data_IF_776339400839
#
_entry.id   IF_776339400839
#
_cell.length_a   1.000
_cell.length_b   1.000
_cell.length_c   1.000
_cell.angle_alpha   90.00
_cell.angle_beta   90.00
_cell.angle_gamma   90.00
#
_symmetry.space_group_name_H-M   'P 1'
#
loop_
_entity.id
_entity.type
_entity.pdbx_description
1 polymer ?
#
# COMPACT_ATOMS: atom_id res chain seq x y z
N UNK A 1 -56.94 -11.23 43.28
CA UNK A 1 -56.27 -10.09 42.60
C UNK A 1 -54.34 -10.01 42.88
N UNK A 2 -54.65 -10.77 41.73
CA UNK A 2 -52.71 -10.80 40.89
C UNK A 2 -52.53 -10.12 40.14
N UNK A 3 -51.17 -8.96 41.06
CA UNK A 3 -50.34 -8.31 39.77
C UNK A 3 -49.25 -8.97 39.15
N UNK A 4 -49.95 -9.05 38.13
CA UNK A 4 -49.07 -9.04 36.42
C UNK A 4 -48.43 -8.08 36.84
N UNK A 5 -46.74 -8.58 37.02
CA UNK A 5 -45.20 -7.42 36.76
C UNK A 5 -45.27 -7.40 35.00
N UNK A 6 -45.83 -6.57 34.69
CA UNK A 6 -45.46 -6.21 32.97
C UNK A 6 -43.88 -5.51 32.96
N UNK A 7 -43.15 -7.07 32.32
CA UNK A 7 -41.68 -6.18 31.78
C UNK A 7 -42.36 -5.51 30.83
N UNK A 8 -42.31 -4.25 30.46
CA UNK A 8 -42.17 -3.25 29.75
C UNK A 8 -40.83 -3.42 28.37
N UNK A 9 -41.99 -4.09 26.81
CA UNK A 9 -41.46 -4.45 25.86
C UNK A 9 -40.00 -3.39 25.73
N UNK A 10 -39.00 -4.46 24.90
CA UNK A 10 -37.90 -3.72 23.70
C UNK A 10 -38.19 -2.60 23.66
N UNK A 11 -37.21 -1.55 23.55
CA UNK A 11 -37.61 0.15 22.87
C UNK A 11 -36.80 -0.75 21.94
N UNK A 12 -37.31 -0.22 20.68
CA UNK A 12 -36.62 -0.45 19.53
C UNK A 12 -35.25 0.21 19.13
N UNK A 13 -34.12 -0.80 18.68
CA UNK A 13 -33.28 -0.81 17.74
C UNK A 13 -33.48 0.61 17.14
N UNK A 14 -32.87 1.84 17.35
CA UNK A 14 -32.82 2.68 16.28
C UNK A 14 -32.07 2.39 15.35
N UNK A 15 -32.67 2.34 14.26
CA UNK A 15 -32.01 2.28 13.02
C UNK A 15 -30.80 3.75 12.58
N UNK A 16 -29.51 3.67 12.76
CA UNK A 16 -29.28 4.39 12.60
C UNK A 16 -29.22 5.08 11.39
N UNK A 17 -29.61 6.51 11.44
CA UNK A 17 -29.90 7.46 10.09
C UNK A 17 -29.23 6.88 8.83
N UNK A 18 -29.01 6.15 8.19
CA UNK A 18 -28.29 6.24 6.86
C UNK A 18 -27.73 7.04 5.69
N UNK A 19 -26.74 7.98 6.31
CA UNK A 19 -26.09 8.85 5.60
C UNK A 19 -26.99 10.06 5.05
N UNK A 20 -25.92 11.14 5.42
CA UNK A 20 -26.50 12.18 5.04
C UNK A 20 -27.13 12.61 4.27
N UNK A 21 -28.12 13.14 4.22
CA UNK A 21 -28.99 13.88 2.67
C UNK A 21 -29.13 14.95 2.25
N UNK A 22 -28.33 16.12 1.79
CA UNK A 22 -29.07 16.88 0.93
C UNK A 22 -27.53 16.87 -0.03
N UNK A 23 -27.59 16.58 -1.26
CA UNK A 23 -26.71 16.97 -2.14
C UNK A 23 -25.40 15.58 -2.57
N UNK A 24 -26.28 14.66 -3.25
CA UNK A 24 -25.44 13.39 -4.06
C UNK A 24 -24.36 12.91 -3.47
N UNK A 25 -23.62 13.40 -2.55
CA UNK A 25 -22.31 12.73 -1.95
C UNK A 25 -22.65 12.01 -0.47
N UNK A 26 -22.44 10.94 -0.44
CA UNK A 26 -22.36 9.90 0.05
C UNK A 26 -21.23 9.46 0.64
N UNK A 27 -20.87 10.31 2.03
CA UNK A 27 -19.51 10.19 2.75
C UNK A 27 -19.06 10.13 4.18
N UNK A 28 -18.72 9.11 4.98
CA UNK A 28 -19.02 9.43 6.62
C UNK A 28 -18.30 10.81 7.06
N UNK A 29 -19.35 11.53 8.07
CA UNK A 29 -19.81 12.37 8.97
C UNK A 29 -18.73 13.49 8.71
N UNK A 30 -17.40 12.40 9.51
CA UNK A 30 -16.56 13.14 9.56
C UNK A 30 -15.62 13.43 8.36
N UNK A 31 -15.52 12.77 7.29
CA UNK A 31 -14.86 13.21 5.93
C UNK A 31 -15.73 14.08 5.51
N UNK A 32 -17.15 14.15 5.69
CA UNK A 32 -18.00 15.28 4.87
C UNK A 32 -18.12 16.28 5.63
N UNK A 33 -17.90 16.15 6.44
CA UNK A 33 -17.46 17.67 7.73
C UNK A 33 -17.00 19.06 6.72
N UNK A 34 -15.80 18.71 6.32
CA UNK A 34 -14.31 20.06 5.71
C UNK A 34 -15.87 20.04 4.85
N UNK A 35 -16.75 19.80 3.95
CA UNK A 35 -17.69 20.24 3.17
C UNK A 35 -18.39 21.73 3.03
N UNK A 36 -18.62 21.85 4.53
CA UNK A 36 -19.81 22.49 5.19
C UNK A 36 -19.30 24.48 5.12
N UNK A 37 -18.06 24.31 4.43
CA UNK A 37 -17.14 25.90 4.52
C UNK A 37 -16.30 25.86 3.35
N UNK A 38 -15.86 26.71 2.78
CA UNK A 38 -14.74 27.06 1.76
C UNK A 38 -13.47 27.10 2.08
N UNK A 39 -12.85 26.25 1.86
CA UNK A 39 -10.84 26.45 2.30
C UNK A 39 -9.97 27.39 1.02
N UNK A 40 -9.10 28.27 1.37
CA UNK A 40 -7.63 28.54 0.99
C UNK A 40 -6.70 27.51 0.33
N UNK A 41 -6.09 27.54 -0.73
CA UNK A 41 -5.21 26.39 -0.83
C UNK A 41 -4.12 26.51 0.01
N UNK A 42 -3.81 27.62 0.73
CA UNK A 42 -3.05 27.10 2.20
C UNK A 42 -3.65 26.50 2.75
N UNK A 43 -5.08 26.47 3.79
CA UNK A 43 -5.37 26.06 4.44
C UNK A 43 -5.91 24.30 3.64
N UNK A 44 -5.97 24.30 2.36
CA UNK A 44 -6.03 22.99 2.09
C UNK A 44 -4.68 21.94 2.19
N UNK A 45 -3.62 22.63 2.11
CA UNK A 45 -2.32 21.75 2.35
C UNK A 45 -1.96 21.92 3.42
N UNK A 46 -2.36 22.81 4.40
CA UNK A 46 -2.33 22.60 6.13
C UNK A 46 -3.08 21.35 6.59
N UNK A 47 -4.36 21.19 6.10
CA UNK A 47 -5.17 20.23 6.00
C UNK A 47 -4.57 19.23 5.94
N UNK A 48 -4.02 18.83 4.76
CA UNK A 48 -3.44 17.56 4.36
C UNK A 48 -2.37 17.01 4.78
N UNK A 49 -1.18 17.92 5.57
CA UNK A 49 -0.25 18.00 6.44
C UNK A 49 -0.54 17.88 8.23
N UNK A 50 -1.58 18.02 8.27
CA UNK A 50 -2.66 17.57 9.35
C UNK A 50 -2.94 16.26 9.59
N UNK A 51 -3.34 15.92 8.80
CA UNK A 51 -3.92 14.08 8.45
C UNK A 51 -2.66 13.62 8.38
N UNK A 52 -1.46 13.72 7.50
CA UNK A 52 -0.46 12.92 7.64
C UNK A 52 0.26 13.02 8.57
N UNK A 53 0.43 14.23 9.40
CA UNK A 53 1.18 14.07 10.55
C UNK A 53 0.36 13.18 12.01
N UNK A 54 -0.98 13.00 11.79
CA UNK A 54 -1.87 12.39 12.80
C UNK A 54 -1.39 10.67 12.28
N UNK A 55 -1.33 10.84 11.45
CA UNK A 55 -1.64 8.95 10.59
C UNK A 55 0.11 8.26 10.10
N UNK A 56 1.55 8.77 11.59
CA UNK A 56 2.23 8.73 11.02
C UNK A 56 3.12 7.23 10.75
N UNK A 57 2.32 6.24 11.26
CA UNK A 57 2.69 4.89 10.82
C UNK A 57 3.47 4.21 9.84
N UNK A 58 2.50 4.26 8.66
CA UNK A 58 2.84 3.47 7.72
C UNK A 58 2.94 3.71 6.23
N UNK A 59 3.68 4.66 5.98
CA UNK A 59 3.71 5.80 4.58
C UNK A 59 5.15 6.03 4.59
N UNK A 60 5.99 5.78 3.36
CA UNK A 60 7.01 6.83 3.42
C UNK A 60 7.29 8.37 3.56
N UNK A 61 6.04 8.88 3.82
CA UNK A 61 5.94 10.46 3.97
C UNK A 61 6.51 10.63 5.15
N UNK A 62 7.23 9.85 6.11
CA UNK A 62 8.04 10.06 7.15
C UNK A 62 9.30 10.04 6.69
N UNK A 63 10.17 9.51 5.43
CA UNK A 63 11.17 9.64 5.15
C UNK A 63 12.08 10.58 5.01
N UNK A 64 12.82 11.18 6.16
CA UNK A 64 13.70 12.19 5.95
C UNK A 64 14.95 12.73 4.92
N UNK A 65 14.70 11.82 3.59
CA UNK A 65 15.42 12.43 2.58
C UNK A 65 14.12 12.68 1.71
N UNK A 66 12.74 13.20 1.87
CA UNK A 66 12.07 13.95 1.13
C UNK A 66 12.33 15.39 1.38
N UNK A 67 13.01 15.89 0.02
CA UNK A 67 13.09 17.25 -0.17
C UNK A 67 11.79 18.05 0.25
N UNK A 68 12.18 19.27 1.60
CA UNK A 68 11.03 20.22 1.49
C UNK A 68 9.87 20.23 0.66
N UNK A 69 10.70 21.02 -0.28
CA UNK A 69 9.34 21.47 -1.28
C UNK A 69 8.61 20.59 -2.12
N UNK A 70 9.01 19.17 -2.15
CA UNK A 70 7.81 18.35 -2.11
C UNK A 70 6.88 17.90 -1.43
N UNK A 71 7.20 18.11 -0.08
CA UNK A 71 6.20 17.43 1.48
C UNK A 71 4.59 18.50 0.60
N UNK A 72 4.30 19.51 0.36
CA UNK A 72 3.13 19.55 0.58
C UNK A 72 1.98 18.65 -0.72
N UNK A 73 3.28 18.35 -2.02
CA UNK A 73 2.59 17.50 -3.05
C UNK A 73 2.13 16.09 -2.38
N UNK A 74 3.60 15.28 -1.59
CA UNK A 74 3.36 14.18 -0.87
C UNK A 74 1.95 14.06 -0.22
N UNK A 75 1.99 15.31 1.24
CA UNK A 75 1.34 14.78 1.57
C UNK A 75 -0.55 14.66 1.25
N UNK A 76 -0.52 15.54 0.13
CA UNK A 76 -1.61 15.80 -0.74
C UNK A 76 -2.09 14.39 -1.05
N UNK A 77 -1.30 13.58 -1.32
CA UNK A 77 -1.45 12.43 -1.78
C UNK A 77 -1.67 11.17 -1.14
N UNK A 78 -0.71 11.25 -0.23
CA UNK A 78 -0.97 10.50 1.20
C UNK A 78 -2.04 10.99 2.08
N UNK A 79 -3.12 12.17 1.96
CA UNK A 79 -4.46 12.51 2.22
C UNK A 79 -5.17 11.93 1.52
N UNK A 80 -5.45 12.05 0.61
CA UNK A 80 -6.26 11.23 -0.85
C UNK A 80 -6.34 9.74 -0.43
N UNK A 81 -5.08 9.08 -0.88
CA UNK A 81 -4.92 7.55 -0.31
C UNK A 81 -5.38 7.05 1.20
N UNK A 82 -4.89 7.69 2.20
CA UNK A 82 -5.38 7.30 3.48
C UNK A 82 -6.44 7.23 3.28
N UNK A 83 -7.25 8.39 3.71
CA UNK A 83 -9.07 8.67 3.10
C UNK A 83 -9.19 7.63 2.38
N UNK A 84 -9.09 7.68 1.49
CA UNK A 84 -9.56 5.86 0.72
C UNK A 84 -9.43 4.53 1.50
N UNK A 85 -8.16 4.37 1.83
CA UNK A 85 -7.88 3.09 2.46
C UNK A 85 -8.83 2.75 4.10
N UNK A 86 -9.19 4.46 4.65
CA UNK A 86 -9.74 4.56 5.84
C UNK A 86 -11.38 4.15 5.25
N UNK A 87 -11.76 4.15 4.38
CA UNK A 87 -13.05 3.32 3.75
C UNK A 87 -13.01 2.32 3.84
N UNK A 88 -12.07 1.28 3.35
CA UNK A 88 -11.89 -0.06 3.27
C UNK A 88 -11.44 -0.78 4.39
N UNK A 89 -11.29 -0.02 5.40
CA UNK A 89 -10.58 -0.96 6.63
C UNK A 89 -11.30 -0.46 8.21
N UNK A 90 -12.05 0.67 7.43
CA UNK A 90 -12.73 1.23 9.26
C UNK A 90 -13.50 0.52 9.26
N UNK A 91 -14.19 -0.31 10.58
CA UNK A 91 -15.52 -1.03 11.04
C UNK A 91 -16.11 -1.75 10.44
N UNK A 92 -15.02 -3.08 9.88
CA UNK A 92 -15.78 -4.06 8.89
C UNK A 92 -16.70 -4.82 9.94
N UNK A 93 -17.55 -4.33 9.79
CA UNK A 93 -18.88 -5.10 10.23
C UNK A 93 -19.44 -6.01 9.34
N UNK A 94 -20.11 -7.15 9.31
CA UNK A 94 -20.80 -8.11 8.47
C UNK A 94 -22.32 -7.55 8.11
N UNK A 95 -22.06 -7.06 6.87
CA UNK A 95 -22.99 -6.28 5.55
C UNK A 95 -22.43 -5.09 5.49
N UNK A 96 -21.24 -3.67 5.76
CA UNK A 96 -21.20 -3.00 5.83
C UNK A 96 -20.42 -2.93 4.28
N UNK A 97 -20.04 -4.20 3.38
CA UNK A 97 -19.37 -3.70 1.93
C UNK A 97 -19.95 -2.55 1.43
N UNK A 98 -21.32 -2.98 0.59
CA UNK A 98 -22.35 -1.85 0.14
C UNK A 98 -21.70 -0.48 0.45
N UNK A 99 -21.98 -0.14 1.89
CA UNK A 99 -21.61 0.80 2.41
C UNK A 99 -20.54 1.70 2.13
N UNK A 100 -19.02 0.64 2.53
CA UNK A 100 -18.42 1.06 2.21
C UNK A 100 -17.37 1.19 0.25
N UNK A 101 -17.92 0.60 -0.27
CA UNK A 101 -17.78 0.69 -1.51
C UNK A 101 -18.83 2.31 -2.38
N UNK A 102 -19.58 2.20 -1.58
CA UNK A 102 -20.78 3.77 -1.98
C UNK A 102 -19.63 4.63 -1.83
N UNK A 103 -19.02 5.04 -0.75
CA UNK A 103 -18.00 5.90 -0.13
C UNK A 103 -16.63 5.94 -1.08
N UNK A 104 -16.09 4.98 -1.29
CA UNK A 104 -15.39 4.73 -2.81
C UNK A 104 -15.67 5.26 -3.57
N UNK A 105 -16.75 4.91 -4.06
CA UNK A 105 -17.78 5.56 -5.05
C UNK A 105 -17.83 6.77 -5.22
N UNK A 106 -18.16 7.53 -3.76
CA UNK A 106 -18.19 8.87 -4.07
C UNK A 106 -17.06 9.46 -4.22
N UNK A 107 -15.98 9.09 -3.35
CA UNK A 107 -14.46 10.00 -3.52
C UNK A 107 -13.76 9.53 -4.72
N UNK A 108 -14.49 8.60 -5.77
CA UNK A 108 -14.07 8.11 -7.13
C UNK A 108 -14.59 9.32 -8.31
N UNK A 109 -16.08 9.94 -7.56
CA UNK A 109 -16.67 10.73 -8.71
C UNK A 109 -15.97 12.16 -8.09
N UNK A 110 -15.36 12.70 -7.01
CA UNK A 110 -14.64 13.74 -6.80
C UNK A 110 -13.62 14.03 -7.32
N UNK A 111 -12.64 12.70 -6.96
CA UNK A 111 -11.38 12.42 -7.72
C UNK A 111 -11.74 13.30 -9.76
N UNK A 112 -12.90 12.36 -10.57
CA UNK A 112 -13.36 12.41 -11.69
C UNK A 112 -13.82 14.00 -11.73
N UNK A 113 -14.72 14.69 -11.06
CA UNK A 113 -14.80 15.69 -10.61
C UNK A 113 -13.63 16.78 -11.12
N UNK A 114 -12.44 16.29 -10.40
CA UNK A 114 -10.94 17.22 -9.60
C UNK A 114 -10.23 17.38 -10.95
N UNK A 115 -10.32 16.01 -12.01
CA UNK A 115 -9.59 16.04 -13.28
C UNK A 115 -10.35 16.58 -14.18
N UNK A 116 -11.74 16.96 -14.10
CA UNK A 116 -12.19 17.96 -15.43
C UNK A 116 -12.37 19.50 -14.47
N UNK A 117 -12.01 19.92 -13.88
CA UNK A 117 -12.27 21.06 -13.17
C UNK A 117 -13.35 21.71 -12.78
N UNK A 118 -14.16 20.76 -12.18
CA UNK A 118 -15.80 21.21 -12.42
C UNK A 118 -15.89 20.89 -10.90
N UNK A 119 -16.70 22.11 -10.09
CA UNK A 119 -17.41 21.37 -8.90
C UNK A 119 -17.82 20.36 -9.01
N UNK A 120 -17.82 19.47 -7.47
CA UNK A 120 -18.48 18.46 -7.70
C UNK A 120 -20.36 18.67 -6.83
N UNK A 121 -21.36 17.76 -7.77
CA UNK A 121 -22.68 18.23 -7.95
C UNK A 121 -22.91 17.93 -5.53
N UNK A 122 -23.81 18.74 -5.54
CA UNK A 122 -24.28 18.77 -4.11
C UNK A 122 -23.34 19.11 -3.02
N UNK A 123 -21.88 19.83 -3.12
CA UNK A 123 -21.68 20.52 -2.35
C UNK A 123 -22.22 22.36 -1.78
N UNK A 124 -22.28 22.05 -0.56
CA UNK A 124 -23.70 23.37 -0.48
C UNK A 124 -21.93 24.58 -0.05
N UNK A 125 -20.71 24.19 0.01
CA UNK A 125 -19.74 25.49 0.18
C UNK A 125 -18.44 25.24 -0.19
N UNK A 126 -18.11 24.29 -1.68
CA UNK A 126 -16.87 24.18 -2.18
C UNK A 126 -16.31 22.32 -2.26
N UNK A 127 -15.29 22.87 -2.37
CA UNK A 127 -14.50 21.32 -2.60
C UNK A 127 -14.37 20.93 -1.44
N UNK A 128 -13.62 20.00 -1.00
CA UNK A 128 -13.01 19.38 0.05
C UNK A 128 -11.55 19.41 0.21
N UNK A 129 -10.89 19.80 1.31
CA UNK A 129 -9.47 20.64 1.27
C UNK A 129 -8.42 19.67 0.26
N UNK A 130 -8.83 17.92 0.83
CA UNK A 130 -7.34 17.37 -0.03
C UNK A 130 -7.94 17.53 -1.36
N UNK A 131 -8.91 17.50 -2.36
CA UNK A 131 -9.33 17.78 -3.57
C UNK A 131 -8.64 19.12 -4.06
N UNK A 132 -8.76 20.35 -3.10
CA UNK A 132 -7.86 21.23 -3.49
C UNK A 132 -6.71 21.39 -3.85
N UNK A 133 -6.18 20.82 -2.49
CA UNK A 133 -4.93 20.73 -2.79
C UNK A 133 -3.59 19.60 -3.50
N UNK A 134 -4.82 18.57 -4.18
CA UNK A 134 -4.99 17.32 -4.94
C UNK A 134 -5.02 18.07 -6.23
N UNK A 135 -5.66 18.81 -6.59
CA UNK A 135 -5.56 19.48 -7.94
C UNK A 135 -4.26 20.07 -8.15
N UNK A 136 -3.99 21.07 -7.55
CA UNK A 136 -2.92 21.74 -7.93
C UNK A 136 -1.65 21.16 -8.06
N UNK A 137 -1.19 19.67 -6.77
CA UNK A 137 -0.59 18.86 -6.87
C UNK A 137 -0.50 17.88 -8.20
N UNK A 138 -1.96 17.65 -8.94
CA UNK A 138 -2.20 16.84 -10.26
C UNK A 138 -1.08 17.45 -11.18
N UNK A 139 -1.54 19.09 -11.32
CA UNK A 139 -1.90 20.05 -12.53
C UNK A 139 0.07 20.30 -12.39
N UNK A 140 1.00 20.56 -11.05
CA UNK A 140 1.95 21.00 -11.18
C UNK A 140 3.06 20.39 -11.44
N UNK A 141 2.83 18.71 -10.98
CA UNK A 141 3.84 17.71 -11.41
C UNK A 141 3.12 17.06 -12.37
N UNK A 142 2.04 17.04 -12.97
CA UNK A 142 1.55 16.77 -14.32
C UNK A 142 1.14 15.29 -13.94
N UNK A 143 0.71 14.67 -12.92
CA UNK A 143 0.43 13.21 -12.57
C UNK A 143 -0.78 13.15 -13.18
N UNK A 144 -0.75 11.70 -13.74
CA UNK A 144 -1.97 10.64 -14.15
C UNK A 144 -2.43 10.50 -13.32
N UNK A 145 -4.35 11.20 -13.37
CA UNK A 145 -4.65 10.75 -12.34
C UNK A 145 -5.72 9.05 -12.38
N UNK A 146 -5.23 8.47 -13.33
CA UNK A 146 -4.91 7.37 -13.38
C UNK A 146 -4.53 6.56 -12.64
N UNK A 147 -3.24 7.32 -12.04
CA UNK A 147 -2.85 6.46 -11.11
C UNK A 147 -3.39 6.74 -9.54
N UNK A 148 -4.09 7.37 -9.23
CA UNK A 148 -5.26 7.42 -8.09
C UNK A 148 -6.81 6.75 -8.31
N UNK A 149 -7.18 6.32 -9.55
CA UNK A 149 -8.14 5.85 -10.03
C UNK A 149 -7.67 3.78 -9.75
N UNK A 150 -6.17 3.22 -9.89
CA UNK A 150 -5.98 2.48 -10.10
C UNK A 150 -5.44 2.15 -8.15
N UNK A 151 -5.65 3.26 -7.36
CA UNK A 151 -5.57 2.98 -6.25
C UNK A 151 -7.11 2.40 -5.41
N UNK A 152 -7.94 3.47 -6.10
CA UNK A 152 -8.75 3.40 -5.55
C UNK A 152 -9.94 1.93 -6.29
N UNK A 153 -9.27 1.10 -7.00
CA UNK A 153 -9.30 0.23 -7.33
C UNK A 153 -9.00 -1.52 -6.56
N UNK A 154 -7.98 -0.97 -5.75
CA UNK A 154 -7.47 -1.94 -5.10
C UNK A 154 -8.03 -1.41 -3.97
N UNK A 155 -8.46 -0.29 -2.81
CA UNK A 155 -9.08 -0.22 -2.11
C UNK A 155 -11.10 -1.01 -2.61
N UNK A 156 -11.64 -1.04 -3.33
CA UNK A 156 -12.81 -1.36 -4.05
C UNK A 156 -12.78 -2.95 -3.73
N UNK A 157 -11.55 -3.70 -4.13
CA UNK A 157 -11.01 -4.87 -4.07
C UNK A 157 -11.14 -5.59 -2.18
N UNK A 158 -10.46 -4.60 -1.94
CA UNK A 158 -10.14 -4.70 -0.49
C UNK A 158 -11.44 -4.80 0.31
N UNK A 159 -12.87 -3.83 -0.22
CA UNK A 159 -13.89 -4.53 0.38
C UNK A 159 -14.65 -5.82 0.15
N UNK A 160 -14.12 -6.47 -1.30
CA UNK A 160 -15.28 -7.83 -1.57
C UNK A 160 -14.06 -8.57 -1.74
N UNK A 161 -12.90 -8.58 -1.79
CA UNK A 161 -12.18 -10.00 -2.35
C UNK A 161 -11.29 -10.50 -0.91
N UNK A 162 -11.76 -11.84 -0.82
CA UNK A 162 -10.81 -12.04 0.72
C UNK A 162 -9.69 -13.13 0.19
N UNK A 163 -9.81 -13.97 -1.16
CA UNK A 163 -8.87 -15.22 -1.25
C UNK A 163 -8.21 -14.62 -2.56
N UNK A 164 -7.65 -14.85 -3.19
CA UNK A 164 -7.06 -15.10 -4.77
C UNK A 164 -6.66 -16.49 -5.04
N UNK A 165 -7.62 -16.95 -6.18
CA UNK A 165 -7.04 -18.01 -7.21
C UNK A 165 -6.18 -18.15 -7.57
N UNK A 166 -5.31 -17.96 -8.19
CA UNK A 166 -3.81 -17.85 -9.08
C UNK A 166 -3.04 -16.64 -8.24
N UNK A 167 -1.91 -17.32 -8.37
CA UNK A 167 -0.87 -15.70 -8.08
C UNK A 167 -0.83 -14.65 -9.21
N UNK A 168 -1.69 -14.76 -10.17
CA UNK A 168 -1.65 -13.93 -11.11
C UNK A 168 -2.83 -12.94 -10.67
N UNK A 169 -3.59 -13.21 -9.94
CA UNK A 169 -4.63 -12.48 -9.43
C UNK A 169 -4.00 -11.65 -8.24
N UNK A 170 -3.45 -12.19 -7.54
CA UNK A 170 -2.56 -11.33 -6.49
C UNK A 170 -1.54 -10.23 -6.88
N UNK A 171 -1.40 -10.89 -8.28
CA UNK A 171 -0.39 -10.09 -8.88
C UNK A 171 -1.09 -8.55 -9.64
N UNK A 172 -2.39 -8.91 -10.29
CA UNK A 172 -3.05 -7.60 -10.76
C UNK A 172 -3.43 -7.28 -9.39
N UNK A 173 -3.56 -7.29 -8.19
CA UNK A 173 -4.19 -6.72 -7.02
C UNK A 173 -2.81 -5.71 -6.52
N UNK A 174 -1.67 -6.68 -6.49
CA UNK A 174 -0.13 -5.51 -6.67
C UNK A 174 -0.17 -4.56 -7.62
N UNK A 175 -0.71 -4.50 -8.59
CA UNK A 175 -0.22 -3.29 -9.95
C UNK A 175 -1.37 -2.40 -9.77
N UNK A 176 -2.50 -2.47 -8.67
CA UNK A 176 -3.36 -1.37 -8.52
C UNK A 176 -3.08 -0.73 -6.76
N UNK A 177 -2.64 -1.75 -5.95
CA UNK A 177 -2.63 -1.73 -4.35
C UNK A 177 -0.70 -0.83 -4.30
N UNK A 178 0.31 -1.05 -5.13
CA UNK A 178 1.56 -1.00 -4.78
C UNK A 178 1.80 0.11 -5.94
N UNK A 179 2.03 -0.59 -7.49
CA UNK A 179 2.73 -0.12 -8.08
C UNK A 179 2.45 1.52 -8.46
N UNK A 180 0.92 1.94 -8.37
CA UNK A 180 1.04 3.65 -8.58
C UNK A 180 1.68 4.87 -7.88
N UNK A 181 1.87 4.06 -6.62
CA UNK A 181 2.61 4.44 -5.47
C UNK A 181 4.24 5.01 -6.46
N UNK A 182 4.51 4.00 -6.45
CA UNK A 182 6.31 4.19 -6.68
C UNK A 182 6.53 5.09 -7.95
N UNK A 183 5.61 4.60 -8.97
CA UNK A 183 4.98 6.02 -10.01
C UNK A 183 4.77 7.69 -10.03
N UNK A 184 4.26 7.39 -8.86
CA UNK A 184 3.57 8.77 -8.34
C UNK A 184 5.20 9.42 -7.67
N UNK A 185 5.79 8.72 -7.12
CA UNK A 185 7.15 9.35 -6.02
C UNK A 185 7.87 9.51 -7.13
N UNK A 186 8.37 8.66 -8.37
CA UNK A 186 9.53 8.75 -9.47
C UNK A 186 8.72 10.49 -10.27
N UNK A 187 7.83 10.63 -10.33
CA UNK A 187 6.94 11.21 -11.22
C UNK A 187 7.51 13.13 -10.33
N UNK A 188 7.41 13.20 -8.83
CA UNK A 188 7.57 14.19 -8.19
C UNK A 188 8.46 14.03 -7.86
N UNK A 189 9.36 13.26 -8.33
CA UNK A 189 10.99 13.81 -8.54
C UNK A 189 11.30 14.34 -10.10
N UNK A 190 10.62 14.21 -10.86
CA UNK A 190 11.05 14.71 -12.27
C UNK A 190 11.46 13.24 -13.52
N UNK A 191 10.90 12.41 -13.04
CA UNK A 191 11.81 11.50 -13.71
C UNK A 191 9.85 10.29 -14.49
N UNK A 192 9.99 10.47 -16.00
CA UNK A 192 9.09 10.39 -16.57
C UNK A 192 9.42 9.38 -17.49
N UNK A 193 10.03 8.02 -17.44
CA UNK A 193 10.25 6.80 -17.88
C UNK A 193 9.41 5.75 -17.82
N UNK A 194 9.51 5.32 -18.71
CA UNK A 194 8.34 3.64 -18.86
C UNK A 194 9.40 2.58 -18.36
N UNK A 195 10.31 2.98 -18.42
CA UNK A 195 11.36 1.89 -18.13
C UNK A 195 11.53 2.17 -16.33
N UNK A 196 11.90 3.08 -15.84
CA UNK A 196 11.95 3.68 -14.33
C UNK A 196 10.70 3.20 -14.01
N UNK A 197 9.48 3.69 -14.49
CA UNK A 197 8.11 2.50 -13.96
C UNK A 197 8.33 1.19 -14.16
N UNK A 198 8.74 0.53 -14.69
CA UNK A 198 8.84 -0.91 -14.63
C UNK A 198 9.47 -1.32 -13.41
N UNK A 199 10.77 -0.65 -13.58
CA UNK A 199 11.40 -1.31 -12.75
C UNK A 199 10.99 -0.46 -10.81
N UNK A 200 10.53 0.61 -11.06
CA UNK A 200 9.56 0.86 -10.02
C UNK A 200 8.78 -0.17 -9.37
N UNK A 201 7.65 -0.56 -10.77
CA UNK A 201 6.67 -1.57 -10.02
C UNK A 201 7.30 -2.84 -10.13
N UNK A 202 8.63 -3.27 -9.98
CA UNK A 202 8.79 -4.66 -9.64
C UNK A 202 9.45 -4.34 -8.24
N UNK A 203 9.84 -3.29 -7.84
CA UNK A 203 9.84 -3.54 -6.21
C UNK A 203 9.26 -3.05 -5.49
N UNK A 204 7.92 -2.15 -5.93
CA UNK A 204 6.15 -2.06 -5.39
C UNK A 204 5.29 -3.37 -5.19
N UNK A 205 6.21 -4.07 -6.29
CA UNK A 205 4.82 -5.60 -6.24
C UNK A 205 5.81 -6.34 -5.03
N UNK A 206 7.61 -6.31 -5.08
CA UNK A 206 8.09 -7.33 -4.33
C UNK A 206 8.19 -7.11 -2.79
N UNK A 207 7.76 -5.85 -2.53
CA UNK A 207 7.58 -5.09 -1.32
C UNK A 207 6.04 -5.21 -0.66
N UNK A 208 5.21 -5.23 -1.56
CA UNK A 208 3.78 -5.79 -1.45
C UNK A 208 3.49 -7.23 -1.13
N UNK A 209 3.96 -8.18 -1.56
CA UNK A 209 4.24 -9.57 -1.36
C UNK A 209 4.84 -9.79 -0.31
N UNK A 210 6.41 -9.08 -0.12
CA UNK A 210 6.88 -9.25 1.01
C UNK A 210 5.73 -8.70 2.38
N UNK A 211 5.20 -7.95 2.65
CA UNK A 211 4.51 -7.59 3.01
C UNK A 211 2.97 -8.60 3.45
N UNK A 212 2.71 -9.39 2.75
CA UNK A 212 1.79 -9.95 2.65
C UNK A 212 2.29 -11.75 3.32
N UNK A 213 3.11 -11.81 3.02
CA UNK A 213 4.57 -13.28 3.29
C UNK A 213 4.60 -13.06 5.13
N UNK A 214 5.05 -11.70 5.47
CA UNK A 214 5.13 -11.36 6.96
C UNK A 214 3.84 -11.45 7.65
N UNK A 215 2.85 -10.63 7.34
CA UNK A 215 1.74 -10.70 7.54
C UNK A 215 0.60 -11.84 7.53
N UNK A 216 0.51 -12.72 7.15
CA UNK A 216 0.00 -14.32 6.79
C UNK A 216 -1.20 -14.50 8.40
N UNK A 217 -0.73 -13.65 9.17
CA UNK A 217 -1.28 -14.29 10.61
C UNK A 217 -2.17 -13.37 11.10
N UNK A 218 -1.81 -12.14 10.46
CA UNK A 218 -2.52 -10.77 10.73
C UNK A 218 -3.93 -10.83 9.69
N UNK A 219 -3.25 -11.16 8.71
CA UNK A 219 -4.24 -10.90 7.49
C UNK A 219 -5.15 -12.15 8.14
N UNK A 220 -5.24 -13.31 8.46
CA UNK A 220 -5.93 -14.31 9.03
C UNK A 220 -7.19 -14.07 9.78
N UNK A 221 -6.48 -13.16 10.69
CA UNK A 221 -7.53 -12.66 11.85
C UNK A 221 -8.11 -11.47 11.01
N UNK A 222 -8.33 -10.82 10.01
CA UNK A 222 -9.22 -10.26 9.29
C UNK A 222 -9.85 -11.17 8.18
N UNK A 223 -9.66 -12.30 8.27
CA UNK A 223 -10.16 -13.14 7.20
C UNK A 223 -9.80 -13.24 6.15
N UNK A 224 -8.40 -13.04 5.73
CA UNK A 224 -8.22 -12.38 4.59
C UNK A 224 -6.61 -13.33 4.28
N UNK A 225 -6.72 -13.86 3.38
CA UNK A 225 -5.28 -14.94 2.76
C UNK A 225 -4.88 -14.71 1.84
N UNK A 226 -4.04 -13.96 1.33
CA UNK A 226 -3.39 -13.63 -0.07
C UNK A 226 -2.04 -14.87 -0.51
N UNK A 227 -1.79 -15.48 0.19
CA UNK A 227 -1.47 -17.11 -0.57
C UNK A 227 -2.24 -17.41 -1.46
N UNK A 228 -2.14 -17.74 -2.74
CA UNK A 228 -2.50 -18.08 -3.80
C UNK A 228 -3.41 -19.51 -3.91
N UNK A 229 -4.69 -19.64 -3.91
CA UNK A 229 -5.29 -20.78 -3.61
C UNK A 229 -4.21 -21.82 -4.53
N UNK A 230 -4.06 -21.89 -5.14
CA UNK A 230 -3.40 -22.65 -6.63
C UNK A 230 -2.36 -22.76 -5.72
N UNK A 231 -1.48 -22.28 -5.12
CA UNK A 231 0.01 -22.60 -4.47
C UNK A 231 -0.56 -23.28 -2.79
N UNK A 232 -1.59 -23.04 -2.36
CA UNK A 232 -1.65 -23.64 -1.18
C UNK A 232 -2.70 -25.20 -1.77
N UNK A 233 -3.13 -25.81 -2.90
CA UNK A 233 -3.47 -26.52 -3.41
C UNK A 233 -1.76 -27.47 -3.69
N UNK A 234 -0.96 -26.80 -4.30
CA UNK A 234 -0.14 -27.39 -4.78
C UNK A 234 0.96 -27.88 -3.57
N UNK A 235 1.26 -27.47 -2.70
CA UNK A 235 1.51 -27.89 -1.45
C UNK A 235 0.72 -28.48 -0.38
N UNK A 236 -0.55 -28.89 -1.01
CA UNK A 236 -1.39 -28.99 0.32
C UNK A 236 -1.76 -28.84 1.63
N UNK A 237 -1.54 -27.33 1.80
CA UNK A 237 -1.75 -26.80 2.88
C UNK A 237 -3.02 -25.90 2.83
N UNK A 238 -3.95 -26.74 3.58
CA UNK A 238 -5.11 -26.46 3.66
C UNK A 238 -5.03 -24.83 4.65
N UNK A 239 -7.25 -24.38 4.09
CA UNK A 239 -7.45 -23.40 5.27
C UNK A 239 -7.39 -23.41 6.39
N UNK A 240 -7.72 -24.40 6.53
CA UNK A 240 -8.07 -25.03 7.73
C UNK A 240 -6.89 -25.11 9.00
N UNK A 241 -5.49 -25.38 8.36
CA UNK A 241 -4.33 -25.78 8.84
C UNK A 241 -4.00 -24.17 8.86
N UNK A 242 -4.09 -22.85 8.33
CA UNK A 242 -3.51 -21.92 8.25
C UNK A 242 -4.29 -21.21 9.33
N UNK A 243 -5.70 -20.80 9.87
CA UNK A 243 -6.23 -21.27 10.89
C UNK A 243 -5.93 -21.28 12.54
N UNK A 244 -5.35 -22.54 12.07
CA UNK A 244 -4.90 -23.54 13.21
C UNK A 244 -3.31 -22.63 13.55
N UNK A 245 -2.98 -22.41 12.79
CA UNK A 245 -1.39 -21.59 12.85
C UNK A 245 -0.21 -22.70 12.72
N UNK A 246 -0.62 -24.22 11.75
CA UNK A 246 -0.13 -24.87 11.43
C UNK A 246 1.49 -24.62 10.52
N UNK A 247 2.68 -24.61 11.39
CA UNK A 247 3.43 -24.22 10.79
C UNK A 247 4.71 -25.37 10.26
N UNK A 248 4.30 -26.40 9.46
CA UNK A 248 4.99 -27.79 8.91
C UNK A 248 5.46 -27.54 7.87
N UNK A 249 5.99 -29.33 7.57
CA UNK A 249 7.17 -28.97 6.48
C UNK A 249 6.07 -27.94 5.31
N UNK A 250 5.53 -28.37 4.42
CA UNK A 250 4.25 -28.22 3.20
C UNK A 250 4.60 -26.47 3.37
N UNK A 251 3.78 -25.98 4.95
CA UNK A 251 3.50 -24.42 4.78
C UNK A 251 4.77 -24.03 4.86
N UNK A 252 6.31 -24.19 5.45
CA UNK A 252 7.24 -23.89 4.98
C UNK A 252 7.72 -23.40 3.77
N UNK A 253 7.76 -24.83 2.60
CA UNK A 253 8.04 -25.06 1.24
C UNK A 253 7.48 -24.44 0.63
N UNK A 254 6.34 -24.46 0.69
CA UNK A 254 5.28 -23.19 0.07
C UNK A 254 5.69 -21.44 0.40
N UNK A 255 5.85 -21.52 1.51
CA UNK A 255 6.61 -19.60 1.85
C UNK A 255 7.26 -19.58 1.33
N UNK A 256 8.14 -20.78 1.42
CA UNK A 256 9.72 -20.79 0.27
C UNK A 256 9.61 -20.29 -0.89
N UNK A 257 8.94 -20.96 -1.49
CA UNK A 257 8.04 -20.72 -2.84
C UNK A 257 7.45 -19.36 -3.06
N UNK A 258 6.85 -18.88 -2.71
CA UNK A 258 6.29 -17.64 -2.42
C UNK A 258 7.47 -16.12 -2.14
N UNK A 259 8.22 -16.88 -1.23
CA UNK A 259 9.89 -15.79 -1.15
C UNK A 259 10.60 -15.65 -2.12
N UNK A 260 10.59 -16.90 -2.85
CA UNK A 260 11.40 -16.91 -4.27
C UNK A 260 11.11 -16.39 -5.24
N UNK A 261 9.61 -16.38 -5.66
CA UNK A 261 9.07 -15.48 -6.52
C UNK A 261 9.29 -14.44 -6.09
N UNK A 262 9.42 -14.00 -4.86
CA UNK A 262 9.25 -11.81 -4.36
C UNK A 262 10.37 -11.46 -4.88
N UNK A 263 11.56 -12.41 -4.40
CA UNK A 263 12.96 -11.80 -4.81
C UNK A 263 13.16 -12.02 -6.08
N UNK A 264 12.64 -12.26 -7.24
CA UNK A 264 12.39 -12.13 -8.88
C UNK A 264 12.51 -10.98 -8.90
N UNK A 265 11.28 -10.52 -8.05
CA UNK A 265 10.83 -8.97 -8.23
C UNK A 265 12.06 -8.00 -8.01
N UNK A 266 12.45 -8.34 -6.58
CA UNK A 266 13.55 -7.61 -6.47
C UNK A 266 14.90 -7.38 -7.19
N UNK A 267 14.55 -8.86 -8.00
CA UNK A 267 16.12 -8.63 -8.94
C UNK A 267 16.02 -7.83 -9.77
N UNK A 268 14.66 -8.16 -10.60
CA UNK A 268 14.00 -7.17 -11.78
C UNK A 268 14.37 -5.93 -11.71
N UNK A 269 13.73 -5.07 -9.91
CA UNK A 269 13.72 -3.70 -9.48
C UNK A 269 15.39 -3.30 -9.18
N UNK A 270 15.90 -4.26 -8.86
CA UNK A 270 17.98 -3.96 -8.37
C UNK A 270 18.32 -2.76 -8.88
N UNK A 271 18.01 -2.61 -10.42
CA UNK A 271 19.02 -1.51 -11.49
C UNK A 271 18.43 -0.07 -10.76
N UNK A 272 17.27 0.32 -10.46
CA UNK A 272 16.65 1.68 -10.29
C UNK A 272 17.30 2.48 -9.08
N UNK A 273 17.65 2.00 -8.31
CA UNK A 273 18.38 3.45 -7.45
C UNK A 273 19.67 3.85 -8.19
N UNK A 274 20.39 3.28 -8.94
CA UNK A 274 21.60 3.20 -9.69
C UNK A 274 21.13 4.64 -10.88
N UNK A 275 19.64 4.19 -11.14
CA UNK A 275 19.53 4.94 -12.30
C UNK A 275 18.61 6.47 -11.59
N UNK A 276 18.81 6.17 -10.75
CA UNK A 276 18.40 8.02 -10.05
C UNK A 276 19.02 8.72 -9.41
N UNK A 277 18.69 9.86 -9.07
CA UNK A 277 19.95 10.60 -8.27
C UNK A 277 19.97 11.15 -6.90
N UNK A 278 20.50 11.87 -6.23
CA UNK A 278 20.11 12.44 -5.03
C UNK A 278 19.75 11.86 -3.96
N UNK A 279 18.97 12.66 -3.01
CA UNK A 279 18.25 11.78 -2.32
C UNK A 279 17.35 10.58 -2.60
N UNK A 280 16.20 10.66 -3.52
CA UNK A 280 15.75 9.49 -3.91
C UNK A 280 16.43 8.77 -4.95
N UNK A 281 17.91 7.92 -5.04
CA UNK A 281 18.75 7.15 -4.83
C UNK A 281 18.53 6.62 -3.87
N UNK A 282 19.35 7.19 -2.35
CA UNK A 282 19.41 6.78 -1.26
C UNK A 282 17.89 6.10 -0.73
N UNK A 283 16.52 6.92 -0.88
CA UNK A 283 15.76 6.73 -0.24
C UNK A 283 14.96 5.25 -1.18
N UNK A 284 15.10 4.95 -2.29
CA UNK A 284 14.90 3.61 -3.11
C UNK A 284 16.19 2.99 -3.15
N UNK A 285 17.50 2.64 -2.71
CA UNK A 285 18.29 1.92 -2.84
C UNK A 285 17.98 1.36 -1.13
N UNK A 286 17.98 2.28 -0.15
CA UNK A 286 17.08 1.70 1.53
C UNK A 286 15.75 0.91 1.45
N UNK A 287 14.74 1.35 0.37
CA UNK A 287 13.82 0.34 0.13
C UNK A 287 13.61 -0.91 -0.05
N UNK A 288 14.72 -0.63 -1.44
CA UNK A 288 14.71 -2.18 -1.74
C UNK A 288 15.63 -2.59 -0.62
N UNK A 289 16.93 -2.59 -0.24
CA UNK A 289 17.23 -3.28 0.77
C UNK A 289 16.73 -3.95 2.00
N UNK A 290 15.13 -2.90 2.64
CA UNK A 290 14.82 -2.96 3.44
C UNK A 290 13.58 -4.75 3.30
N UNK A 291 13.45 -4.15 1.63
CA UNK A 291 12.20 -5.37 0.99
C UNK A 291 13.11 -6.95 1.21
N UNK A 292 14.29 -6.71 0.55
CA UNK A 292 15.18 -8.07 0.45
C UNK A 292 15.21 -8.55 1.69
N UNK A 293 15.90 -7.76 2.87
CA UNK A 293 16.09 -7.82 4.03
C UNK A 293 14.67 -8.64 5.12
N UNK A 294 13.36 -8.33 4.57
CA UNK A 294 12.39 -8.81 5.10
C UNK A 294 12.10 -10.20 4.73
N UNK A 295 12.63 -10.56 3.10
CA UNK A 295 12.53 -12.32 2.94
C UNK A 295 13.59 -12.92 3.51
N UNK A 296 14.65 -12.09 3.58
CA UNK A 296 16.06 -12.78 4.43
C UNK A 296 15.34 -13.34 6.08
N UNK A 297 14.43 -11.87 6.41
CA UNK A 297 14.19 -12.22 8.08
C UNK A 297 13.45 -13.65 8.07
N UNK A 298 11.95 -13.81 6.75
CA UNK A 298 10.86 -14.67 6.74
C UNK A 298 11.97 -16.26 6.42
N UNK A 299 12.90 -16.98 5.75
CA UNK A 299 13.70 -17.47 5.78
C UNK A 299 14.37 -17.73 7.15
N UNK A 300 15.73 -17.45 7.63
CA UNK A 300 16.14 -17.17 8.74
C UNK A 300 15.24 -17.34 10.17
N UNK A 301 13.91 -17.16 9.91
CA UNK A 301 12.51 -17.76 10.80
C UNK A 301 12.33 -18.85 10.83
N UNK A 302 12.94 -19.89 9.54
CA UNK A 302 12.17 -20.43 9.34
C UNK A 302 11.17 -20.87 8.85
N UNK A 303 10.92 -19.63 8.15
CA UNK A 303 9.32 -19.58 7.68
C UNK A 303 7.97 -19.75 8.32
N UNK A 304 8.38 -19.51 10.09
CA UNK A 304 7.27 -19.85 10.88
C UNK A 304 7.09 -18.05 11.19
N UNK A 305 6.11 -17.71 10.32
CA UNK A 305 5.36 -16.28 10.04
C UNK A 305 4.33 -15.98 10.75
N UNK A 306 4.02 -17.42 11.74
CA UNK A 306 2.64 -17.55 12.12
C UNK A 306 2.88 -16.93 13.93
N UNK A 307 3.98 -17.39 14.35
CA UNK A 307 4.42 -17.43 15.91
C UNK A 307 5.35 -16.47 16.03
N UNK A 308 6.36 -15.57 14.76
CA UNK A 308 7.46 -14.51 14.79
C UNK A 308 7.06 -13.67 13.67
N UNK A 309 5.80 -12.60 13.73
CA UNK A 309 6.15 -11.59 12.51
C UNK A 309 7.54 -11.24 12.38
N UNK A 310 8.26 -11.42 10.63
CA UNK A 310 9.59 -11.12 10.93
C UNK A 310 9.16 -8.77 10.52
N UNK A 311 9.97 -8.48 11.13
CA UNK A 311 10.11 -7.11 11.51
C UNK A 311 11.38 -6.42 10.76
N UNK A 312 11.27 -5.28 10.21
CA UNK A 312 13.09 -4.77 9.92
C UNK A 312 13.01 -4.17 11.39
N UNK A 313 14.11 -4.13 11.81
CA UNK A 313 13.95 -3.55 12.90
C UNK A 313 14.99 -1.94 13.08
N UNK A 314 14.69 -1.40 13.80
CA UNK A 314 16.04 0.08 14.03
C UNK A 314 17.48 -0.27 13.79
N UNK A 315 18.17 -1.37 14.07
CA UNK A 315 19.42 -1.66 13.94
C UNK A 315 19.17 -1.95 12.48
N UNK A 316 18.48 -2.82 11.77
CA UNK A 316 19.18 -2.92 10.40
C UNK A 316 19.19 -2.12 9.62
N UNK A 317 17.97 -0.93 10.06
CA UNK A 317 18.14 0.02 9.15
C UNK A 317 19.01 0.90 9.44
N UNK A 318 19.98 1.01 10.02
CA UNK A 318 21.11 1.40 10.60
C UNK A 318 21.99 0.73 9.45
N UNK A 319 22.11 -0.45 10.06
CA UNK A 319 23.32 -1.32 9.08
C UNK A 319 22.65 -1.38 7.40
N UNK A 320 21.69 -0.71 6.72
CA UNK A 320 21.40 -1.26 5.48
C UNK A 320 21.86 0.50 5.21
N UNK A 321 21.82 1.32 5.82
CA UNK A 321 22.17 2.84 5.97
C UNK A 321 23.40 2.83 5.43
N UNK A 322 24.20 2.39 7.21
CA UNK A 322 26.05 2.24 6.54
C UNK A 322 26.30 1.33 5.32
N UNK A 323 25.69 0.50 4.73
CA UNK A 323 25.55 -0.01 3.76
C UNK A 323 25.93 0.29 2.60
N UNK A 324 24.94 1.42 2.80
CA UNK A 324 24.16 2.11 1.55
C UNK A 324 25.00 3.27 1.19
N UNK A 325 25.91 3.72 2.01
CA UNK A 325 26.61 5.06 2.09
C UNK A 325 27.93 4.80 1.84
N UNK A 326 28.58 4.02 2.52
CA UNK A 326 30.10 3.55 2.58
C UNK A 326 30.15 2.35 0.95
N UNK A 327 30.87 2.66 -0.01
CA UNK A 327 31.01 1.72 -1.13
C UNK A 327 31.70 0.63 -1.23
N UNK A 328 31.16 -0.28 -1.12
CA UNK A 328 31.45 -1.76 -1.01
C UNK A 328 32.74 -1.58 -1.34
N UNK A 329 34.02 -1.68 -1.10
CA UNK A 329 35.07 -1.74 -1.37
C UNK A 329 35.34 -3.38 -2.21
N UNK A 330 34.85 -3.02 -3.45
CA UNK A 330 35.19 -3.88 -4.98
C UNK A 330 36.95 -4.68 -4.54
N UNK A 331 36.44 -5.77 -3.87
CA UNK A 331 37.54 -6.64 -4.10
C UNK A 331 37.74 -6.60 -5.71
N UNK A 332 38.95 -6.79 -5.72
CA UNK A 332 39.27 -6.93 -7.07
C UNK A 332 39.24 -8.47 -7.98
N UNK A 333 38.62 -9.04 -9.03
CA UNK A 333 38.55 -10.10 -9.21
C UNK A 333 39.37 -10.80 -9.33
N UNK A 334 40.14 -11.88 -8.61
CA UNK A 334 41.45 -12.52 -8.76
C UNK A 334 41.14 -13.10 -10.20
N UNK A 335 42.19 -12.59 -11.35
CA UNK A 335 42.25 -13.28 -12.56
C UNK A 335 42.76 -14.55 -11.95
N UNK A 336 42.21 -15.80 -12.42
CA UNK A 336 43.15 -17.06 -12.30
C UNK A 336 42.55 -17.75 -13.82
N UNK A 337 43.36 -17.97 -14.39
CA UNK A 337 43.50 -19.17 -14.92
C UNK A 337 43.00 -18.90 -16.22
N UNK A 338 43.89 -18.81 -17.19
CA UNK A 338 43.75 -19.23 -18.74
C UNK A 338 45.05 -20.52 -18.90
N UNK A 339 44.60 -22.15 -19.13
CA UNK A 339 46.27 -22.61 -19.64
C UNK A 339 46.19 -22.86 -21.15
N UNK A 340 47.63 -22.68 -21.49
CA UNK A 340 47.67 -23.32 -23.00
C UNK A 340 47.24 -23.14 -23.85
N UNK A 341 48.56 -22.13 -24.48
CA UNK A 341 48.11 -22.20 -26.06
C UNK A 341 49.03 -23.48 -26.56
N UNK A 342 49.25 -24.41 -26.44
CA UNK A 342 49.88 -25.41 -27.48
C UNK A 342 49.61 -25.28 -29.35
N UNK A 343 50.49 -24.94 -30.05
CA UNK A 343 51.08 -25.02 -31.39
C UNK A 343 52.06 -25.01 -31.84
N UNK A 344 53.11 -25.84 -32.57
CA UNK A 344 54.29 -25.22 -33.13
C UNK A 344 54.29 -24.65 -34.55
N UNK A 345 55.42 -24.62 -34.72
CA UNK A 345 56.36 -23.54 -35.69
C UNK A 345 57.82 -23.06 -35.07
#
# INVERSE_FOLDING_TARGET
>A
MSSQNVIPAKAGIQTLDPGFRQGDVLLPPDVAAPLSRSWTEAEAFEFCSALTKSHYENFPVGSFLMPRALQPAVHSLYAFMRTADDFSDERRMPGDEQERLAYLNAWDRMLSACEAGRQPAGTAAGWHPIFIALKITLDTYQLPVQWLRDLLTAFKMDCTVRRYQTYEDLLRYCRYSANPVGRLILTLFGYRSEELYRLSDAICTGLQLANHWQDVAVDLEKDRIYLPQEDLDRFGVSVSSLQKKICDASFKQLLQFEVQKTRAFFEQGRPLPGRVRGRLRLELGLTWKGGVRILDKIEAAGCDVFHRRPVVTKFDWLRLFISSVIPACRKPESGDGSPADDRGG
#
